data_IF_948419233211
#
_entry.id   IF_948419233211
#
_cell.length_a   1.000
_cell.length_b   1.000
_cell.length_c   1.000
_cell.angle_alpha   90.00
_cell.angle_beta   90.00
_cell.angle_gamma   90.00
#
_symmetry.space_group_name_H-M   'P 1'
#
loop_
_entity.id
_entity.type
_entity.pdbx_description
1 polymer ?
#
# COMPACT_ATOMS: atom_id res chain seq x y z
N UNK A 1 -1.27 -18.82 -5.06
CA UNK A 1 -1.42 -17.70 -5.63
C UNK A 1 -2.63 -16.92 -5.12
N UNK A 2 -3.94 -17.27 -6.19
CA UNK A 2 -5.15 -16.37 -5.87
C UNK A 2 -5.56 -16.37 -4.33
N UNK A 3 -5.07 -17.44 -3.73
CA UNK A 3 -5.75 -17.35 -2.06
C UNK A 3 -4.73 -16.35 -1.72
N UNK A 4 -3.43 -16.65 -1.55
CA UNK A 4 -2.65 -15.76 -0.73
C UNK A 4 -2.72 -14.34 -1.30
N UNK A 5 -2.86 -14.00 -2.67
CA UNK A 5 -3.67 -12.53 -3.04
C UNK A 5 -4.86 -12.42 -2.43
N UNK A 6 -5.81 -13.29 -2.33
CA UNK A 6 -7.19 -12.14 -1.29
C UNK A 6 -6.59 -11.90 -0.22
N UNK A 7 -6.46 -13.41 0.76
CA UNK A 7 -5.53 -12.63 1.83
C UNK A 7 -5.19 -11.64 2.00
N UNK A 8 -4.03 -11.38 1.01
CA UNK A 8 -2.96 -10.05 1.18
C UNK A 8 -4.11 -8.54 0.61
N UNK A 9 -4.49 -8.82 -0.40
CA UNK A 9 -5.56 -7.44 -0.75
C UNK A 9 -6.36 -6.99 0.70
N UNK A 10 -7.16 -7.75 1.73
CA UNK A 10 -7.75 -7.91 2.31
C UNK A 10 -7.56 -7.20 3.69
N UNK A 11 -6.45 -7.83 3.99
CA UNK A 11 -5.03 -7.43 5.13
C UNK A 11 -5.01 -5.81 4.85
N UNK A 12 -4.12 -5.43 3.64
CA UNK A 12 -3.66 -4.14 3.26
C UNK A 12 -4.83 -3.11 3.20
N UNK A 13 -6.37 -3.97 2.85
CA UNK A 13 -7.19 -2.44 2.33
C UNK A 13 -7.71 -2.19 3.75
N UNK A 14 -7.16 -3.05 5.23
CA UNK A 14 -7.97 -2.60 6.48
C UNK A 14 -9.21 -2.17 6.60
N UNK A 15 -9.89 -3.35 5.68
CA UNK A 15 -11.17 -3.32 5.85
C UNK A 15 -11.94 -2.11 4.58
N UNK A 16 -11.48 -1.29 3.64
CA UNK A 16 -11.80 -0.45 3.18
C UNK A 16 -12.50 -1.17 1.56
N UNK A 17 -11.75 -2.18 1.25
CA UNK A 17 -12.71 -3.02 0.22
C UNK A 17 -13.39 -4.08 0.46
N UNK A 18 -14.56 -3.82 -0.55
CA UNK A 18 -15.37 -5.23 0.02
C UNK A 18 -14.78 -6.75 -0.78
N UNK A 19 -15.51 -7.70 -0.34
CA UNK A 19 -15.26 -8.96 -0.61
C UNK A 19 -14.95 -9.39 -2.03
N UNK A 20 -15.73 -8.51 -2.51
CA UNK A 20 -16.25 -8.85 -4.05
C UNK A 20 -14.94 -8.30 -4.88
N UNK A 21 -14.53 -7.18 -4.55
CA UNK A 21 -13.71 -6.31 -5.23
C UNK A 21 -12.15 -6.98 -4.86
N UNK A 22 -11.86 -7.62 -3.69
CA UNK A 22 -10.92 -8.10 -3.35
C UNK A 22 -10.78 -9.71 -4.20
N UNK A 23 -12.04 -10.42 -4.54
CA UNK A 23 -11.59 -11.46 -5.32
C UNK A 23 -11.66 -11.16 -6.67
N UNK A 24 -12.34 -10.68 -7.32
CA UNK A 24 -11.64 -9.64 -8.47
C UNK A 24 -10.25 -8.92 -8.47
N UNK A 25 -9.79 -8.73 -7.86
CA UNK A 25 -8.22 -8.30 -7.86
C UNK A 25 -7.32 -9.38 -7.78
N UNK A 26 -7.75 -9.83 -7.09
CA UNK A 26 -6.76 -11.47 -6.58
C UNK A 26 -6.91 -12.22 -8.08
N UNK A 27 -7.97 -12.62 -8.64
CA UNK A 27 -8.25 -13.54 -10.10
C UNK A 27 -7.54 -12.55 -11.26
N UNK A 28 -7.60 -11.59 -11.46
CA UNK A 28 -7.50 -10.60 -12.42
C UNK A 28 -5.61 -10.74 -12.35
N UNK A 29 -4.95 -10.34 -11.25
CA UNK A 29 -3.62 -10.66 -10.65
C UNK A 29 -3.22 -12.23 -10.87
N UNK A 30 -3.96 -12.92 -10.00
CA UNK A 30 -3.89 -14.58 -10.62
C UNK A 30 -3.06 -14.94 -12.30
N UNK A 31 -3.94 -14.19 -12.80
CA UNK A 31 -4.39 -14.90 -13.94
C UNK A 31 -3.30 -13.95 -15.14
N UNK A 32 -2.78 -12.79 -14.39
CA UNK A 32 -1.90 -12.00 -15.05
C UNK A 32 -0.05 -12.58 -14.41
N UNK A 33 -0.20 -13.47 -13.63
CA UNK A 33 0.50 -14.03 -12.73
C UNK A 33 1.25 -15.11 -13.52
N UNK A 34 0.22 -16.01 -13.78
CA UNK A 34 0.01 -17.04 -14.02
C UNK A 34 0.86 -17.01 -16.08
N UNK A 35 -0.07 -16.16 -16.38
CA UNK A 35 0.47 -16.16 -18.32
C UNK A 35 0.63 -14.88 -18.91
N UNK A 36 1.43 -13.71 -18.24
CA UNK A 36 1.51 -12.65 -18.65
C UNK A 36 0.83 -12.45 -20.38
N UNK A 37 1.38 -12.94 -21.38
CA UNK A 37 1.41 -12.64 -22.66
C UNK A 37 -0.41 -13.32 -23.07
N UNK A 38 -1.13 -14.49 -22.27
CA UNK A 38 -2.47 -14.48 -22.84
C UNK A 38 -3.40 -13.37 -21.88
N UNK A 39 -2.94 -12.79 -21.04
CA UNK A 39 -3.79 -11.92 -19.80
C UNK A 39 -3.90 -10.14 -20.73
N UNK A 40 -2.33 -10.52 -21.45
CA UNK A 40 -2.87 -9.08 -22.05
C UNK A 40 -3.12 -8.70 -23.45
N UNK A 41 -3.26 -10.05 -23.94
CA UNK A 41 -4.23 -10.55 -25.49
C UNK A 41 -5.83 -10.77 -25.11
N UNK A 42 -6.04 -10.45 -24.19
CA UNK A 42 -7.45 -10.39 -23.30
C UNK A 42 -8.19 -9.18 -23.04
N UNK A 43 -6.88 -8.89 -22.74
CA UNK A 43 -6.92 -7.07 -22.51
C UNK A 43 -6.23 -6.09 -22.99
N UNK A 44 -6.37 -6.27 -24.29
CA UNK A 44 -6.05 -5.23 -25.10
C UNK A 44 -5.86 -3.51 -24.53
N UNK A 45 -6.73 -2.93 -23.59
CA UNK A 45 -6.85 -1.54 -22.99
C UNK A 45 -5.70 -1.00 -22.08
N UNK A 46 -4.80 -2.61 -21.71
CA UNK A 46 -4.07 -2.53 -20.32
C UNK A 46 -3.01 -1.88 -21.54
N UNK A 47 -2.06 -0.74 -20.53
CA UNK A 47 -1.12 0.13 -20.75
C UNK A 47 -0.21 -0.40 -19.82
N UNK A 48 0.18 -1.66 -20.44
CA UNK A 48 1.83 -2.42 -20.03
C UNK A 48 2.74 -2.69 -20.85
N UNK A 49 3.78 -2.27 -20.40
CA UNK A 49 5.46 -3.00 -21.28
C UNK A 49 6.59 -3.52 -20.47
N UNK A 50 7.21 -3.95 -20.89
CA UNK A 50 8.54 -4.14 -20.33
C UNK A 50 9.01 -3.10 -19.79
N UNK A 51 9.04 -1.85 -19.72
CA UNK A 51 9.62 -0.98 -19.09
C UNK A 51 9.45 -0.49 -17.67
N UNK A 52 7.87 -1.16 -17.52
CA UNK A 52 7.85 -0.87 -15.75
C UNK A 52 9.03 -1.80 -14.81
N UNK A 53 9.12 -1.61 -13.24
CA UNK A 53 9.85 -1.67 -12.90
C UNK A 53 9.58 -3.08 -11.97
N UNK A 54 8.07 -3.78 -12.32
CA UNK A 54 7.53 -4.73 -11.47
C UNK A 54 6.93 -5.41 -12.64
N UNK A 55 6.60 -6.98 -12.31
CA UNK A 55 6.08 -7.70 -13.32
C UNK A 55 4.67 -7.60 -13.38
N UNK A 56 3.65 -8.39 -14.49
CA UNK A 56 2.45 -7.32 -14.72
C UNK A 56 1.40 -8.25 -13.66
N UNK A 57 1.75 -9.32 -13.01
CA UNK A 57 0.53 -9.54 -11.60
C UNK A 57 1.07 -8.53 -11.23
N UNK A 58 2.23 -8.35 -10.54
CA UNK A 58 2.32 -7.35 -9.20
C UNK A 58 1.72 -5.60 -9.56
N UNK A 59 1.71 -5.46 -10.94
CA UNK A 59 1.00 -4.40 -11.88
C UNK A 59 -0.50 -4.45 -11.39
N UNK A 60 -0.84 -5.75 -11.86
CA UNK A 60 -2.39 -5.38 -12.13
C UNK A 60 -3.07 -5.54 -10.28
N UNK A 61 -1.88 -5.89 -9.33
CA UNK A 61 -2.53 -5.51 -8.07
C UNK A 61 -2.67 -4.17 -7.85
N UNK A 62 -1.14 -3.30 -8.02
CA UNK A 62 -0.99 -2.19 -7.78
C UNK A 62 -2.25 -1.03 -8.43
N UNK A 63 -2.18 -1.04 -9.86
CA UNK A 63 -3.00 -0.71 -10.09
C UNK A 63 -4.44 -0.76 -10.49
N UNK A 64 -4.83 -2.04 -9.32
CA UNK A 64 -6.60 -1.94 -8.97
C UNK A 64 -6.72 -1.79 -7.73
N UNK A 65 -5.72 -1.40 -6.87
CA UNK A 65 -6.18 -0.58 -5.45
C UNK A 65 -6.74 0.76 -5.96
N UNK A 66 -7.72 0.81 -4.68
CA UNK A 66 -8.28 2.31 -4.91
C UNK A 66 -7.27 3.27 -4.29
N UNK A 67 -7.54 4.89 -4.33
CA UNK A 67 -6.68 5.87 -3.43
C UNK A 67 -6.95 5.65 -2.19
N UNK A 68 -7.82 4.90 -1.32
CA UNK A 68 -8.45 4.66 -0.27
C UNK A 68 -7.34 3.39 -0.05
N UNK A 69 -6.77 3.23 -0.46
CA UNK A 69 -6.09 1.56 -0.16
C UNK A 69 -4.57 1.90 0.00
N UNK A 70 -4.12 2.14 -1.44
CA UNK A 70 -2.98 2.56 -1.80
C UNK A 70 -2.77 4.70 -2.17
N UNK A 71 -1.85 4.50 -0.92
CA UNK A 71 -1.69 6.11 -1.07
C UNK A 71 -0.24 6.17 -1.91
N UNK A 72 -0.51 7.63 -3.02
CA UNK A 72 0.72 7.49 -3.35
C UNK A 72 0.94 9.06 -3.55
N UNK A 73 2.30 9.54 -3.51
CA UNK A 73 2.28 11.14 -3.40
C UNK A 73 4.02 11.50 -3.15
N UNK A 74 4.47 13.05 -4.32
CA UNK A 74 5.48 13.30 -4.08
C UNK A 74 5.83 14.12 -2.56
N UNK A 75 4.77 14.11 -1.44
CA UNK A 75 5.00 14.76 0.07
C UNK A 75 4.75 14.33 0.78
N UNK A 76 5.27 14.33 1.99
CA UNK A 76 4.12 13.78 3.14
C UNK A 76 3.19 14.14 3.54
N UNK A 77 3.02 15.84 2.72
CA UNK A 77 2.00 17.07 3.01
C UNK A 77 0.75 16.01 2.43
N UNK A 78 1.45 15.82 1.49
CA UNK A 78 0.04 15.02 0.10
C UNK A 78 -0.29 13.65 0.60
N UNK A 79 0.47 12.92 1.06
CA UNK A 79 0.42 11.65 1.96
C UNK A 79 -0.39 11.78 2.66
N UNK A 80 -0.13 12.35 3.73
CA UNK A 80 -0.64 12.53 5.01
C UNK A 80 -2.23 12.83 4.52
N UNK A 81 -2.21 14.05 4.13
CA UNK A 81 -3.71 14.51 3.17
C UNK A 81 -4.86 13.22 2.74
N UNK A 82 -4.02 12.72 1.60
CA UNK A 82 -4.82 11.49 1.31
C UNK A 82 -5.42 10.50 2.33
N UNK A 83 -4.66 10.17 3.37
CA UNK A 83 -4.72 9.11 4.72
C UNK A 83 -5.91 9.61 4.95
N UNK A 84 -5.75 11.12 5.63
CA UNK A 84 -6.83 11.59 6.53
C UNK A 84 -8.06 11.87 5.86
N UNK A 85 -8.48 11.54 4.48
CA UNK A 85 -9.51 11.45 3.48
C UNK A 85 -9.70 9.96 3.25
N UNK A 86 -8.61 9.16 3.53
CA UNK A 86 -9.33 8.06 3.84
C UNK A 86 -9.79 7.39 4.54
N UNK A 87 -9.89 8.26 5.43
CA UNK A 87 -10.96 8.12 7.00
C UNK A 87 -12.11 9.20 7.39
N UNK A 88 -13.25 8.38 7.42
CA UNK A 88 -14.29 9.40 7.33
C UNK A 88 -14.84 10.53 8.57
N UNK A 89 -15.62 11.42 8.22
CA UNK A 89 -15.50 12.56 9.00
C UNK A 89 -15.26 12.62 10.79
N UNK A 90 -15.42 11.32 11.53
CA UNK A 90 -15.80 11.01 12.71
C UNK A 90 -14.58 10.95 13.50
N UNK A 91 -13.48 10.56 12.53
CA UNK A 91 -12.14 10.54 12.80
C UNK A 91 -11.13 12.00 13.22
N UNK A 92 -10.53 11.49 14.28
CA UNK A 92 -10.01 12.54 15.05
C UNK A 92 -8.43 12.81 14.24
N UNK A 93 -7.87 14.00 14.30
CA UNK A 93 -6.45 13.51 13.80
C UNK A 93 -5.70 15.05 14.85
N UNK A 94 -4.69 14.71 15.44
CA UNK A 94 -4.49 15.63 16.02
C UNK A 94 -2.97 16.28 15.46
N UNK A 95 -2.37 15.43 14.38
CA UNK A 95 -1.49 15.80 13.18
C UNK A 95 -2.44 16.50 12.29
N UNK A 96 -1.69 17.48 11.55
CA UNK A 96 -2.47 18.37 10.27
C UNK A 96 -1.14 18.16 9.37
N UNK A 97 -1.49 18.06 7.74
CA UNK A 97 -0.45 17.67 6.75
C UNK A 97 0.60 19.13 6.86
N UNK A 98 -0.43 20.85 7.19
CA UNK A 98 0.67 21.68 7.26
C UNK A 98 1.74 21.46 8.33
N UNK A 99 1.70 20.76 9.18
CA UNK A 99 2.73 20.86 9.92
C UNK A 99 3.89 19.43 9.81
N UNK A 100 3.63 18.77 8.81
CA UNK A 100 5.12 17.99 8.00
C UNK A 100 5.41 18.78 6.98
N UNK A 101 5.17 20.35 6.51
CA UNK A 101 5.66 21.32 5.69
C UNK A 101 7.00 21.78 6.10
N UNK A 102 8.10 21.26 5.60
CA UNK A 102 9.84 21.58 5.52
C UNK A 102 9.95 20.83 6.49
N UNK A 103 9.47 19.80 7.34
CA UNK A 103 9.84 18.41 8.25
C UNK A 103 10.65 17.27 7.24
N UNK A 104 12.25 17.55 7.62
CA UNK A 104 12.86 15.93 6.85
C UNK A 104 11.59 14.98 7.05
N UNK A 105 12.44 14.03 6.26
CA UNK A 105 11.41 13.00 5.87
C UNK A 105 11.53 12.42 6.86
N UNK A 106 12.19 11.50 7.76
CA UNK A 106 12.39 10.96 8.95
C UNK A 106 11.57 11.31 9.81
N UNK A 107 11.31 12.69 10.36
CA UNK A 107 10.78 13.36 10.63
C UNK A 107 9.31 13.23 10.53
N UNK A 108 8.91 13.93 9.41
CA UNK A 108 8.11 13.43 8.52
C UNK A 108 6.93 12.49 9.31
N UNK A 109 7.38 11.28 8.57
CA UNK A 109 7.08 10.06 8.62
C UNK A 109 6.73 8.89 9.86
N UNK A 110 8.04 9.59 11.44
CA UNK A 110 7.86 9.22 12.37
C UNK A 110 6.49 10.10 12.89
N UNK A 111 6.15 11.44 12.73
CA UNK A 111 4.91 11.69 13.24
C UNK A 111 3.69 11.24 12.27
N UNK A 112 3.70 11.22 11.12
CA UNK A 112 2.54 9.64 10.32
C UNK A 112 2.59 8.92 11.51
N UNK A 113 3.41 7.99 11.46
CA UNK A 113 3.24 6.54 12.33
C UNK A 113 2.81 7.03 13.74
N UNK A 114 3.53 8.06 14.38
CA UNK A 114 3.08 7.69 16.14
C UNK A 114 1.59 8.00 15.82
N UNK A 115 0.72 9.14 14.85
CA UNK A 115 -0.26 9.63 14.55
C UNK A 115 -1.37 7.92 14.42
N UNK A 116 -0.99 7.26 13.59
CA UNK A 116 -1.65 5.96 12.90
C UNK A 116 -1.10 5.45 13.78
N UNK A 117 -0.42 4.38 14.78
CA UNK A 117 -0.21 3.70 16.00
C UNK A 117 -1.37 4.17 16.86
N UNK A 118 -1.89 5.43 17.04
CA UNK A 118 -2.90 5.55 17.58
C UNK A 118 -3.99 5.53 17.69
N UNK A 119 -4.49 5.20 16.97
CA UNK A 119 -5.81 5.28 16.31
C UNK A 119 -6.34 3.41 15.93
N UNK A 120 -7.69 2.55 16.56
CA UNK A 120 -7.57 1.03 16.14
C UNK A 120 -6.26 0.65 16.99
N UNK A 121 -6.36 0.97 18.33
CA UNK A 121 -5.83 0.22 19.39
C UNK A 121 -6.18 -1.45 19.81
N UNK A 122 -7.34 -1.62 19.22
CA UNK A 122 -7.48 -3.40 19.72
C UNK A 122 -7.17 -3.99 18.19
N UNK A 123 -6.65 -3.47 17.02
CA UNK A 123 -5.84 -3.98 15.73
C UNK A 123 -4.19 -3.55 16.12
N UNK A 124 -4.12 -3.29 17.48
CA UNK A 124 -2.68 -2.83 17.48
C UNK A 124 -1.98 -1.63 16.68
N UNK A 125 -3.03 -0.71 16.12
CA UNK A 125 -2.43 0.63 15.53
C UNK A 125 -2.46 0.23 14.23
N UNK A 126 -2.40 1.67 13.30
CA UNK A 126 -2.28 1.11 11.76
C UNK A 126 -0.66 1.42 12.09
N UNK A 127 -0.01 0.89 10.88
CA UNK A 127 1.58 0.64 10.06
C UNK A 127 1.75 0.86 8.95
N UNK A 128 2.34 2.30 8.76
CA UNK A 128 2.46 2.53 7.35
C UNK A 128 3.04 1.70 6.76
N UNK A 129 3.17 0.76 5.81
CA UNK A 129 3.84 0.37 4.91
C UNK A 129 4.36 0.79 3.65
N UNK A 130 5.44 0.57 3.09
CA UNK A 130 5.78 0.79 1.97
C UNK A 130 5.50 -0.91 0.86
N UNK A 131 4.91 -0.10 0.30
CA UNK A 131 4.15 -1.44 -1.01
C UNK A 131 4.33 -1.34 -2.41
N UNK A 132 4.80 -2.48 -2.80
CA UNK A 132 5.67 -2.53 -4.23
C UNK A 132 6.98 -1.48 -4.48
N UNK A 133 7.44 -1.52 -6.14
CA UNK A 133 8.43 -0.42 -6.03
C UNK A 133 7.36 0.91 -6.73
N UNK A 134 7.90 1.96 -6.23
CA UNK A 134 7.90 2.67 -6.86
C UNK A 134 7.52 2.99 -8.17
N UNK A 135 6.52 3.32 -8.78
CA UNK A 135 5.77 4.04 -9.97
C UNK A 135 6.06 5.18 -10.87
N UNK A 136 5.06 6.02 -10.54
CA UNK A 136 4.95 7.68 -10.91
C UNK A 136 5.37 8.29 -9.55
N UNK A 137 4.98 8.47 -8.26
CA UNK A 137 5.14 9.11 -7.02
C UNK A 137 6.28 8.51 -6.14
N UNK A 138 7.30 9.69 -5.56
CA UNK A 138 7.85 9.48 -4.75
C UNK A 138 7.83 8.79 -3.38
N UNK A 139 6.87 8.15 -3.31
CA UNK A 139 5.87 7.84 -1.91
C UNK A 139 4.83 6.62 -2.17
N UNK A 140 4.75 5.36 -2.36
CA UNK A 140 3.45 4.57 -2.56
C UNK A 140 3.61 3.59 -1.51
N UNK A 141 2.65 3.67 -0.32
CA UNK A 141 1.93 3.05 1.00
C UNK A 141 0.82 2.83 1.41
N UNK A 142 0.87 1.80 2.02
CA UNK A 142 -0.51 0.71 2.50
C UNK A 142 -0.74 1.53 3.81
N UNK A 143 -1.84 0.88 4.28
CA UNK A 143 -2.33 0.99 6.01
C UNK A 143 -2.31 -0.44 6.20
N UNK A 144 -1.53 -0.95 7.07
CA UNK A 144 -1.89 -2.56 7.82
C UNK A 144 -2.20 -1.99 8.91
N UNK A 145 -3.02 -3.11 9.77
CA UNK A 145 -3.57 -3.20 11.20
C UNK A 145 -1.80 -3.67 11.65
N UNK A 146 -1.44 -3.29 12.50
CA UNK A 146 0.12 -3.68 13.59
C UNK A 146 -0.14 -5.43 13.97
N UNK A 147 -1.15 -5.77 14.21
CA UNK A 147 -1.36 -7.21 14.29
C UNK A 147 -1.33 -8.07 13.47
N UNK A 148 -1.48 -7.39 11.58
CA UNK A 148 -1.70 -7.95 10.81
C UNK A 148 -0.03 -8.02 10.06
N UNK A 149 0.49 -6.72 10.14
CA UNK A 149 1.89 -6.54 9.44
C UNK A 149 2.65 -7.80 9.43
N UNK A 150 2.95 -8.95 10.64
CA UNK A 150 3.70 -9.94 10.65
C UNK A 150 3.33 -10.60 8.97
N UNK A 151 2.02 -11.26 9.02
CA UNK A 151 1.56 -11.80 8.00
C UNK A 151 1.38 -11.50 6.71
N UNK A 152 1.19 -9.95 6.63
CA UNK A 152 1.29 -9.29 5.54
C UNK A 152 2.82 -9.34 4.96
N UNK A 153 3.92 -9.02 5.55
CA UNK A 153 4.97 -9.37 4.97
C UNK A 153 5.49 -10.79 4.73
N UNK A 154 5.04 -12.30 5.54
CA UNK A 154 4.92 -13.36 4.59
C UNK A 154 4.28 -13.32 3.18
N UNK A 155 2.92 -12.89 2.87
CA UNK A 155 2.00 -12.89 2.27
C UNK A 155 2.54 -12.88 0.99
N UNK A 156 3.18 -10.52 1.11
CA UNK A 156 4.65 -10.14 0.16
C UNK A 156 5.23 -10.60 -0.51
N UNK A 157 5.86 -11.55 0.06
CA UNK A 157 7.20 -12.49 0.39
C UNK A 157 6.71 -13.71 -0.54
N UNK A 158 5.64 -14.14 -0.58
CA UNK A 158 4.69 -15.73 -1.05
C UNK A 158 4.36 -15.25 -2.28
N UNK A 159 3.70 -13.76 -2.71
CA UNK A 159 3.61 -13.61 -4.09
C UNK A 159 4.77 -12.40 -4.63
N UNK A 160 5.64 -12.38 -4.21
CA UNK A 160 6.72 -11.54 -5.24
C UNK A 160 6.40 -10.08 -4.64
N UNK A 161 5.82 -9.87 -4.04
CA UNK A 161 5.41 -8.32 -3.98
C UNK A 161 6.57 -7.85 -2.36
N UNK A 162 7.44 -6.43 -2.72
CA UNK A 162 8.34 -6.18 -2.06
C UNK A 162 7.51 -5.38 -0.69
N UNK A 163 7.59 -5.50 0.64
CA UNK A 163 6.88 -4.74 1.36
C UNK A 163 7.96 -4.19 2.25
N UNK A 164 7.51 -3.57 3.42
CA UNK A 164 8.67 -3.26 4.20
C UNK A 164 7.74 -2.11 5.58
N UNK A 165 7.94 -2.17 6.40
CA UNK A 165 7.13 -1.16 7.16
C UNK A 165 8.23 0.21 7.50
N UNK A 166 7.71 1.17 6.90
CA UNK A 166 7.90 2.40 6.01
C UNK A 166 9.15 3.34 6.97
N UNK A 167 8.41 3.28 8.13
CA UNK A 167 9.48 4.29 9.19
C UNK A 167 10.75 3.74 9.29
N UNK A 168 10.59 1.70 9.73
CA UNK A 168 11.97 1.41 9.86
C UNK A 168 12.75 1.54 8.83
N UNK A 169 12.47 0.85 7.54
CA UNK A 169 12.84 1.02 6.56
C UNK A 169 13.87 2.43 5.93
N UNK A 170 12.72 3.48 6.11
CA UNK A 170 13.76 4.95 6.21
C UNK A 170 14.51 4.90 6.84
N UNK A 171 14.75 4.62 8.30
CA UNK A 171 15.79 4.73 9.47
C UNK A 171 16.81 3.84 9.10
N UNK A 172 17.04 2.87 8.07
CA UNK A 172 17.81 2.02 7.56
C UNK A 172 18.61 2.79 6.92
N UNK A 173 17.78 3.52 5.64
CA UNK A 173 18.04 4.13 4.05
C UNK A 173 19.29 5.15 5.37
N UNK A 174 18.17 6.05 6.40
CA UNK A 174 19.78 7.20 7.00
C UNK A 174 20.63 6.86 7.58
N UNK A 175 20.79 6.08 7.91
CA UNK A 175 21.88 5.22 8.69
C UNK A 175 22.79 4.34 7.68
N UNK A 176 22.49 4.43 6.78
CA UNK A 176 23.72 3.59 5.51
C UNK A 176 24.46 4.63 5.00
#
# INVERSE_FOLDING_TARGET
MKAALIELIGKISSGCLGEADIAKIADEAAQAYADPTVFLAANPDINYDDTFPIPLGEWVVVGSLPDTVLFQADTYVDLFEQIVASFGPGVAFNLKPKQLAKTEALTALNRIQIQMSSLNKENGGYVLMNFSQLLDDELQMVLVYGNDVPRVLELCAEVGITAAPALEALKVAVHV
#
